data_IF_439295364668
#
_entry.id   IF_439295364668
#
_cell.length_a   1.000
_cell.length_b   1.000
_cell.length_c   1.000
_cell.angle_alpha   90.00
_cell.angle_beta   90.00
_cell.angle_gamma   90.00
#
_symmetry.space_group_name_H-M   'P 1'
#
loop_
_entity.id
_entity.type
_entity.pdbx_description
1 polymer ?
#
# COMPACT_ATOMS: atom_id res chain seq x y z
N UNK A 1 -6.13 -8.31 26.56
CA UNK A 1 -6.40 -8.47 24.77
C UNK A 1 -4.66 -8.83 24.78
N UNK A 2 -3.90 -10.08 24.78
CA UNK A 2 -2.57 -10.03 24.15
C UNK A 2 -2.17 -9.29 22.51
N UNK A 3 -1.29 -8.56 22.94
CA UNK A 3 -1.34 -7.65 21.43
C UNK A 3 -0.50 -8.58 20.15
N UNK A 4 0.65 -9.16 20.91
CA UNK A 4 0.87 -10.50 19.53
C UNK A 4 0.16 -11.06 19.00
N UNK A 5 -0.75 -11.56 19.48
CA UNK A 5 -2.74 -12.04 19.01
C UNK A 5 -3.01 -11.48 17.52
N UNK A 6 -3.33 -10.24 18.05
CA UNK A 6 -3.63 -9.02 17.14
C UNK A 6 -2.74 -8.68 15.63
N UNK A 7 -1.40 -8.28 16.23
CA UNK A 7 -0.85 -7.69 14.92
C UNK A 7 -0.33 -9.33 13.95
N UNK A 8 -0.49 -10.54 15.06
CA UNK A 8 -0.31 -11.97 13.75
C UNK A 8 -1.56 -12.14 13.02
N UNK A 9 -2.89 -11.19 13.20
CA UNK A 9 -4.14 -11.77 12.58
C UNK A 9 -3.72 -11.54 11.11
N UNK A 10 -4.15 -12.33 10.21
CA UNK A 10 -4.27 -12.86 8.86
C UNK A 10 -5.07 -11.70 8.00
N UNK A 11 -6.01 -10.76 8.66
CA UNK A 11 -6.48 -9.63 7.98
C UNK A 11 -6.09 -8.80 8.13
N UNK A 12 -4.75 -8.46 8.59
CA UNK A 12 -3.87 -6.88 8.76
C UNK A 12 -2.37 -7.46 7.41
N UNK A 13 -1.91 -9.26 7.50
CA UNK A 13 -1.20 -9.17 6.01
C UNK A 13 -2.17 -8.66 5.00
N UNK A 14 -3.52 -9.35 4.77
CA UNK A 14 -4.18 -9.06 3.76
C UNK A 14 -4.32 -7.88 3.40
N UNK A 15 -4.54 -6.80 4.24
CA UNK A 15 -4.55 -5.51 4.02
C UNK A 15 -3.37 -4.62 3.32
N UNK A 16 -2.26 -5.17 3.99
CA UNK A 16 -0.86 -4.84 4.01
C UNK A 16 -0.89 -5.27 2.52
N UNK A 17 -0.89 -6.77 1.90
CA UNK A 17 -0.64 -7.26 0.60
C UNK A 17 -1.30 -6.50 -0.58
N UNK A 18 -2.64 -5.95 -0.09
CA UNK A 18 -3.87 -5.32 -1.07
C UNK A 18 -2.66 -3.78 -1.47
N UNK A 19 -2.71 -2.92 -0.18
CA UNK A 19 -1.59 -2.19 -0.26
C UNK A 19 -0.45 -2.32 -1.48
N UNK A 20 0.36 -3.00 -1.16
CA UNK A 20 1.61 -3.05 -2.01
C UNK A 20 1.37 -3.58 -3.20
N UNK A 21 0.28 -4.51 -3.51
CA UNK A 21 -0.14 -4.71 -4.96
C UNK A 21 -0.59 -3.49 -5.64
N UNK A 22 -0.94 -2.28 -4.83
CA UNK A 22 -1.58 -0.93 -5.75
C UNK A 22 -0.57 -0.19 -5.58
N UNK A 23 0.31 -0.24 -5.15
CA UNK A 23 1.45 0.27 -5.14
C UNK A 23 2.58 -0.10 -6.25
N UNK A 24 2.91 -1.52 -6.79
CA UNK A 24 3.21 -2.24 -7.66
C UNK A 24 2.36 -1.89 -9.00
N UNK A 25 1.12 -2.00 -8.76
CA UNK A 25 0.41 -0.95 -10.01
C UNK A 25 0.92 0.17 -10.71
N UNK A 26 1.11 1.14 -9.64
CA UNK A 26 1.73 2.33 -9.57
C UNK A 26 2.53 2.44 -10.30
N UNK A 27 3.87 1.46 -9.75
CA UNK A 27 5.36 1.79 -10.15
C UNK A 27 5.04 1.14 -11.56
N UNK A 28 4.54 -0.27 -12.46
CA UNK A 28 4.55 -0.38 -13.34
C UNK A 28 4.28 0.16 -14.50
N UNK A 29 2.80 0.90 -13.94
CA UNK A 29 2.16 2.20 -14.97
C UNK A 29 3.27 3.32 -15.24
N UNK A 30 4.46 3.26 -14.57
CA UNK A 30 5.06 4.67 -14.69
C UNK A 30 5.83 3.90 -16.52
N UNK A 31 6.26 2.69 -16.61
CA UNK A 31 7.01 2.30 -17.45
C UNK A 31 5.97 2.09 -18.33
N UNK A 32 4.60 2.83 -18.67
CA UNK A 32 4.12 2.49 -20.02
C UNK A 32 4.44 3.82 -21.06
N UNK A 33 4.81 4.56 -20.53
CA UNK A 33 5.66 5.72 -21.44
C UNK A 33 6.09 6.87 -20.65
N UNK A 34 6.86 8.12 -21.60
CA UNK A 34 7.64 8.74 -20.52
C UNK A 34 6.68 10.53 -20.83
N UNK A 35 5.26 10.09 -20.58
CA UNK A 35 4.93 11.38 -20.12
C UNK A 35 4.97 12.18 -18.69
N UNK A 36 4.89 13.16 -18.62
CA UNK A 36 4.15 14.16 -17.46
C UNK A 36 2.60 13.20 -16.48
N UNK A 37 2.07 12.77 -17.52
CA UNK A 37 0.55 11.81 -17.34
C UNK A 37 0.88 10.71 -16.34
N UNK A 38 2.28 10.02 -17.51
CA UNK A 38 2.21 8.87 -16.13
C UNK A 38 2.74 8.35 -15.23
N UNK A 39 3.76 9.57 -15.12
CA UNK A 39 4.37 10.25 -13.71
C UNK A 39 3.58 10.83 -12.61
N UNK A 40 2.63 11.83 -13.24
CA UNK A 40 1.33 11.85 -12.08
C UNK A 40 1.12 10.75 -11.78
N UNK A 41 0.26 9.63 -12.49
CA UNK A 41 -0.91 8.82 -12.08
C UNK A 41 0.10 7.86 -11.22
N UNK A 42 1.25 7.18 -11.79
CA UNK A 42 1.75 6.48 -10.84
C UNK A 42 2.04 7.17 -9.48
N UNK A 43 2.66 8.24 -9.30
CA UNK A 43 2.99 8.84 -8.20
C UNK A 43 1.25 9.03 -7.16
N UNK A 44 0.24 9.13 -7.93
CA UNK A 44 -0.77 9.15 -7.10
C UNK A 44 -1.32 7.86 -6.65
N UNK A 45 -1.04 6.33 -7.77
CA UNK A 45 -0.68 5.51 -6.95
C UNK A 45 0.19 5.16 -6.06
N UNK A 46 1.26 5.73 -5.98
CA UNK A 46 1.80 5.35 -4.97
C UNK A 46 1.56 6.09 -3.39
N UNK A 47 0.82 7.28 -3.56
CA UNK A 47 0.75 7.97 -2.34
C UNK A 47 -0.16 7.26 -1.83
N UNK A 48 -1.23 6.52 -2.45
CA UNK A 48 -2.98 5.92 -2.00
C UNK A 48 -2.24 4.50 -1.40
N UNK A 49 -1.04 3.92 -2.19
CA UNK A 49 -0.19 2.95 -1.29
C UNK A 49 0.00 2.82 -0.16
N UNK A 50 0.76 4.14 -0.07
CA UNK A 50 1.44 4.73 1.02
C UNK A 50 0.57 4.85 2.46
N UNK A 51 -0.62 5.63 1.91
CA UNK A 51 -1.61 5.54 3.22
C UNK A 51 -2.49 4.55 3.92
N UNK A 52 -2.92 3.64 3.21
CA UNK A 52 -3.36 2.29 2.86
C UNK A 52 -2.11 1.88 4.16
N UNK A 53 -0.96 1.40 3.51
CA UNK A 53 0.09 0.77 4.54
C UNK A 53 0.48 1.25 5.76
N UNK A 54 0.16 2.52 5.73
CA UNK A 54 0.78 3.41 6.71
C UNK A 54 -0.46 3.08 8.03
N UNK A 55 -1.78 3.20 7.35
CA UNK A 55 -3.23 2.96 8.45
C UNK A 55 -2.94 1.96 8.58
N UNK A 56 -3.18 0.77 7.99
CA UNK A 56 -2.47 -0.82 8.11
C UNK A 56 -1.74 -0.95 9.54
N UNK A 57 -0.17 -0.37 9.74
CA UNK A 57 0.16 -0.81 10.40
C UNK A 57 0.04 0.16 11.90
N UNK A 58 0.16 1.36 11.48
CA UNK A 58 -0.83 2.22 13.12
C UNK A 58 -2.11 1.29 13.53
N UNK A 59 -2.24 0.18 13.28
CA UNK A 59 -3.77 -0.32 13.45
C UNK A 59 -3.50 -2.07 13.83
N UNK A 60 -2.37 -1.86 13.84
CA UNK A 60 -1.90 -3.45 13.93
C UNK A 60 -0.89 -3.00 15.29
N UNK A 61 0.07 -1.54 15.49
CA UNK A 61 0.56 -1.09 16.87
C UNK A 61 -0.37 -0.97 18.21
N UNK A 62 -1.63 -0.42 17.92
CA UNK A 62 -2.70 -0.40 18.54
C UNK A 62 -3.20 -1.07 19.95
#
# INVERSE_FOLDING_TARGET
MNKSTTANDTKNYLVLTVAIMIGMVGVFFRFFGDSFFYTSVSNVFLIIAIIIALRSVFTILK
#
